data_IF_686830440888
#
_entry.id   IF_686830440888
#
_cell.length_a   1.000
_cell.length_b   1.000
_cell.length_c   1.000
_cell.angle_alpha   90.00
_cell.angle_beta   90.00
_cell.angle_gamma   90.00
#
_symmetry.space_group_name_H-M   'P 1'
#
loop_
_entity.id
_entity.type
_entity.pdbx_description
1 polymer ?
#
# COMPACT_ATOMS: atom_id res chain seq x y z
N UNK A 1 7.89 -3.72 8.14
CA UNK A 1 7.00 -4.40 7.00
C UNK A 1 7.36 -5.93 6.81
N UNK A 2 7.17 -7.03 6.44
CA UNK A 2 7.91 -8.46 5.96
C UNK A 2 7.83 -8.18 4.46
N UNK A 3 9.30 -7.63 3.78
CA UNK A 3 9.12 -7.89 2.60
C UNK A 3 9.67 -9.13 1.95
N UNK A 4 9.12 -9.27 0.84
CA UNK A 4 8.83 -10.48 -0.11
C UNK A 4 10.55 -10.75 -0.55
N UNK A 5 10.93 -12.10 0.07
CA UNK A 5 12.39 -12.67 0.04
C UNK A 5 13.05 -12.69 -1.38
N UNK A 6 13.95 -12.03 -1.15
CA UNK A 6 14.48 -11.55 -2.88
C UNK A 6 14.45 -9.83 -3.21
N UNK A 7 13.34 -9.73 -2.62
CA UNK A 7 13.11 -7.74 -3.03
C UNK A 7 13.71 -6.71 -2.02
N UNK A 8 14.32 -7.48 -0.99
CA UNK A 8 14.62 -6.19 -0.07
C UNK A 8 15.65 -5.09 -0.38
N UNK A 9 16.95 -5.52 -1.57
CA UNK A 9 17.35 -4.57 -1.98
C UNK A 9 16.85 -3.84 -3.11
N UNK A 10 15.95 -3.78 -4.26
CA UNK A 10 15.04 -3.43 -4.74
C UNK A 10 14.19 -2.15 -4.09
N UNK A 11 14.12 -2.86 -2.76
CA UNK A 11 12.97 -1.95 -2.14
C UNK A 11 13.71 -0.54 -1.32
N UNK A 12 15.29 -1.59 -0.83
CA UNK A 12 15.68 -0.44 -0.57
C UNK A 12 16.47 0.82 -1.42
N UNK A 13 16.65 0.16 -2.52
CA UNK A 13 17.14 1.00 -3.85
C UNK A 13 16.16 2.42 -4.30
N UNK A 14 14.97 1.22 -4.15
CA UNK A 14 13.70 2.44 -4.60
C UNK A 14 13.24 3.33 -3.55
N UNK A 15 13.60 3.01 -1.59
CA UNK A 15 13.01 3.84 -0.59
C UNK A 15 14.08 4.90 -0.47
N UNK A 16 16.04 4.71 -1.00
CA UNK A 16 16.76 5.54 -1.28
C UNK A 16 16.52 6.55 -1.81
N UNK A 17 15.95 6.37 -3.15
CA UNK A 17 15.51 7.06 -4.16
C UNK A 17 14.75 8.32 -4.15
N UNK A 18 13.85 7.99 -2.99
CA UNK A 18 12.90 8.38 -2.87
C UNK A 18 13.01 9.56 -1.02
N UNK A 19 13.99 10.13 -1.10
CA UNK A 19 14.71 10.96 0.17
C UNK A 19 13.70 12.56 0.37
N UNK A 20 13.11 13.06 -0.42
CA UNK A 20 12.43 14.01 -0.58
C UNK A 20 10.97 14.09 0.55
N UNK A 21 10.59 15.00 1.39
CA UNK A 21 9.68 14.37 2.25
C UNK A 21 8.16 14.28 1.52
N UNK A 22 7.76 14.61 0.47
CA UNK A 22 6.64 14.47 -0.29
C UNK A 22 6.72 12.13 -0.79
N UNK A 23 8.01 12.39 -1.23
CA UNK A 23 8.05 10.67 -1.95
C UNK A 23 8.32 10.19 -1.20
N UNK A 24 9.06 10.63 0.42
CA UNK A 24 9.14 9.89 1.25
C UNK A 24 7.94 9.28 2.53
N UNK A 25 6.95 10.38 2.31
CA UNK A 25 5.81 10.16 3.42
C UNK A 25 5.41 8.78 2.93
N UNK A 26 5.15 8.89 1.03
CA UNK A 26 4.57 7.38 0.48
C UNK A 26 4.99 5.97 1.20
N UNK A 27 6.25 6.18 1.48
CA UNK A 27 6.91 4.98 1.76
C UNK A 27 6.88 4.94 3.35
N UNK A 28 6.50 5.55 4.27
CA UNK A 28 6.28 5.72 5.92
C UNK A 28 5.19 5.79 6.02
N UNK A 29 4.03 5.94 5.60
CA UNK A 29 2.68 5.27 5.37
C UNK A 29 2.45 3.69 4.64
N UNK A 30 2.86 3.52 4.12
CA UNK A 30 3.08 2.16 3.05
C UNK A 30 3.57 0.87 4.84
N UNK A 31 4.95 1.74 4.73
CA UNK A 31 5.58 0.66 6.02
C UNK A 31 4.28 0.61 7.40
N UNK A 32 4.16 1.53 7.81
CA UNK A 32 2.79 1.36 8.62
C UNK A 32 1.85 0.84 8.79
N UNK A 33 0.93 1.35 7.46
CA UNK A 33 -0.23 0.58 6.98
C UNK A 33 0.03 -0.85 7.06
N UNK A 34 1.08 -1.46 6.29
CA UNK A 34 1.96 -2.57 6.50
C UNK A 34 1.87 -3.44 7.89
N UNK A 35 2.61 -2.48 8.45
CA UNK A 35 2.67 -3.29 9.80
C UNK A 35 1.25 -3.32 10.99
N UNK A 36 0.42 -2.62 10.66
CA UNK A 36 -0.71 -2.54 11.49
C UNK A 36 -1.78 -3.75 10.55
N UNK A 37 -1.82 -3.94 9.76
CA UNK A 37 -2.28 -5.09 9.04
C UNK A 37 -1.40 -6.27 9.12
N UNK A 38 -0.12 -6.23 9.19
CA UNK A 38 0.50 -7.35 10.17
C UNK A 38 0.04 -8.04 11.25
N UNK A 39 0.18 -6.85 12.04
CA UNK A 39 -0.46 -7.23 13.71
C UNK A 39 -1.62 -8.33 13.78
N UNK A 40 -2.95 -7.67 12.47
CA UNK A 40 -4.14 -8.15 12.53
C UNK A 40 -4.29 -10.06 11.66
N UNK A 41 -3.35 -9.64 10.85
CA UNK A 41 -3.06 -11.14 10.12
C UNK A 41 -2.58 -12.08 10.56
N UNK A 42 -1.77 -12.00 11.48
CA UNK A 42 -0.84 -12.36 12.48
C UNK A 42 -2.00 -13.21 13.79
N UNK A 43 -3.26 -12.73 13.74
CA UNK A 43 -4.15 -12.66 14.84
C UNK A 43 -5.46 -13.69 13.87
N UNK A 44 -5.37 -13.71 12.42
CA UNK A 44 -6.41 -13.96 11.69
C UNK A 44 -6.20 -15.62 11.40
N UNK A 45 -7.30 -16.55 10.89
CA UNK A 45 -6.98 -17.98 10.05
C UNK A 45 -7.22 -17.37 7.93
N UNK A 46 -8.01 -16.37 8.15
CA UNK A 46 -8.59 -15.90 6.66
C UNK A 46 -7.59 -14.40 6.61
N UNK A 47 -6.93 -14.66 5.30
CA UNK A 47 -5.94 -13.39 5.04
C UNK A 47 -6.91 -12.31 4.65
N UNK A 48 -7.65 -12.68 3.39
CA UNK A 48 -8.27 -11.92 2.69
C UNK A 48 -9.81 -10.78 3.49
N UNK A 49 -10.09 -12.14 4.57
CA UNK A 49 -11.36 -11.44 5.26
C UNK A 49 -10.44 -10.36 6.47
N UNK A 50 -9.23 -10.34 6.88
CA UNK A 50 -8.38 -9.55 7.22
C UNK A 50 -8.43 -8.13 6.63
N UNK A 51 -8.31 -8.01 5.25
CA UNK A 51 -7.97 -6.87 4.76
C UNK A 51 -9.51 -6.29 4.79
N UNK A 52 -10.71 -6.65 3.98
CA UNK A 52 -11.74 -6.98 4.14
C UNK A 52 -12.49 -5.80 5.58
N UNK A 53 -11.95 -6.28 6.92
CA UNK A 53 -12.48 -6.13 7.91
C UNK A 53 -11.85 -4.88 8.71
N UNK A 54 -10.06 -4.93 8.31
CA UNK A 54 -9.55 -3.85 9.04
C UNK A 54 -8.80 -3.23 8.15
N UNK A 55 -8.34 -3.24 6.67
CA UNK A 55 -7.83 -2.03 5.81
C UNK A 55 -8.07 -0.44 5.34
N UNK A 56 -9.07 -0.71 5.14
CA UNK A 56 -9.74 1.31 5.09
C UNK A 56 -9.93 1.64 6.87
N UNK A 57 -9.45 1.29 8.15
CA UNK A 57 -10.16 1.46 9.25
C UNK A 57 -8.12 1.76 9.45
N UNK A 58 -7.29 0.51 9.14
CA UNK A 58 -6.02 0.87 9.45
C UNK A 58 -5.30 1.62 8.48
N UNK A 59 -5.50 2.09 7.17
CA UNK A 59 -5.15 2.76 5.89
C UNK A 59 -5.49 4.14 6.53
N UNK A 60 -6.23 4.51 7.48
CA UNK A 60 -6.53 5.98 8.13
C UNK A 60 -5.59 6.28 9.35
N UNK A 61 -5.54 5.01 10.35
CA UNK A 61 -4.69 5.51 11.88
C UNK A 61 -2.96 5.16 11.45
N UNK A 62 -2.82 4.74 10.07
CA UNK A 62 -1.41 4.40 9.09
C UNK A 62 -1.12 6.25 8.88
N UNK A 63 -2.29 6.94 8.53
CA UNK A 63 -1.90 8.46 7.77
C UNK A 63 -2.00 9.42 8.93
N UNK A 64 -0.14 9.91 9.25
CA UNK A 64 -0.22 10.23 10.32
C UNK A 64 0.21 11.84 9.74
N UNK A 65 0.68 12.17 8.41
CA UNK A 65 1.09 13.50 7.79
C UNK A 65 0.00 13.68 6.40
N UNK A 66 -1.11 13.15 6.69
CA UNK A 66 -2.19 13.70 5.92
C UNK A 66 -1.64 13.51 4.16
N UNK A 67 -1.73 12.10 3.93
CA UNK A 67 -1.01 11.65 2.44
C UNK A 67 -2.74 12.25 1.54
N UNK A 68 -1.99 12.14 0.24
CA UNK A 68 -2.86 12.64 -0.89
C UNK A 68 -4.11 11.44 -1.49
N UNK A 69 -4.51 11.41 -1.70
CA UNK A 69 -5.15 10.36 -3.03
C UNK A 69 -4.29 10.06 -4.13
N UNK A 70 -3.51 10.35 -4.51
CA UNK A 70 -2.36 10.36 -5.20
C UNK A 70 -0.90 9.36 -4.45
N UNK A 71 -0.47 9.92 -3.62
CA UNK A 71 0.49 9.54 -2.16
C UNK A 71 -0.21 7.88 -1.95
N UNK A 72 -1.75 8.12 -1.83
CA UNK A 72 -2.21 6.64 -1.29
C UNK A 72 -2.13 5.81 -2.32
N UNK A 73 -1.92 5.67 -3.64
CA UNK A 73 -1.70 5.28 -4.90
C UNK A 73 -0.42 4.88 -4.84
N UNK A 74 0.35 5.34 -5.11
CA UNK A 74 1.74 5.01 -4.28
C UNK A 74 2.07 4.15 -3.54
N UNK A 75 1.40 4.45 -2.67
CA UNK A 75 1.90 3.25 -1.38
C UNK A 75 1.19 1.65 -1.53
N UNK A 76 -0.11 1.84 -1.73
CA UNK A 76 -0.37 0.41 -2.72
C UNK A 76 0.50 0.11 -3.54
N UNK A 77 0.96 0.48 -4.67
CA UNK A 77 1.82 0.12 -5.68
C UNK A 77 3.75 -0.14 -5.00
N UNK A 78 4.03 0.46 -3.72
CA UNK A 78 4.76 0.32 -2.98
C UNK A 78 4.81 -1.40 -2.41
N UNK A 79 3.74 -0.97 -2.18
CA UNK A 79 3.24 -2.71 -1.28
C UNK A 79 2.62 -3.77 -2.23
N UNK A 80 2.32 -3.56 -2.78
CA UNK A 80 1.82 -4.65 -3.93
C UNK A 80 2.86 -5.04 -4.21
N UNK A 81 4.03 -4.66 -4.69
CA UNK A 81 5.26 -5.49 -5.42
C UNK A 81 5.96 -5.60 -4.12
N UNK A 82 6.55 -5.27 -3.16
CA UNK A 82 7.55 -5.37 -2.02
C UNK A 82 7.43 -6.76 -0.77
N UNK A 83 5.80 -6.29 -0.48
CA UNK A 83 5.16 -7.23 0.53
C UNK A 83 4.59 -8.01 0.73
N UNK A 84 4.84 -9.31 1.45
CA UNK A 84 4.53 -10.18 1.53
C UNK A 84 3.15 -10.48 1.19
N UNK A 85 2.17 -9.47 1.42
CA UNK A 85 0.94 -9.82 1.67
C UNK A 85 -0.12 -8.19 0.71
N UNK A 86 1.19 -8.01 -0.31
CA UNK A 86 0.95 -7.03 -1.00
C UNK A 86 -0.17 -7.68 -2.41
N UNK A 87 -0.43 -8.40 -2.63
CA UNK A 87 -1.27 -8.86 -3.53
C UNK A 87 -3.00 -9.43 -3.18
N UNK A 88 -2.47 -9.45 -1.82
CA UNK A 88 -4.36 -9.17 -1.08
C UNK A 88 -4.44 -8.26 -0.73
N UNK A 89 -3.61 -7.19 -1.19
CA UNK A 89 -4.07 -5.99 -0.75
C UNK A 89 -4.10 -5.60 -1.98
N UNK A 90 -3.77 -5.62 -2.61
CA UNK A 90 -3.72 -5.11 -4.31
C UNK A 90 -5.27 -5.70 -4.96
N UNK A 91 -5.76 -7.12 -4.77
CA UNK A 91 -7.43 -7.35 -4.84
C UNK A 91 -8.39 -6.32 -3.96
N UNK A 92 -7.79 -6.87 -2.96
CA UNK A 92 -9.03 -5.52 -2.35
C UNK A 92 -9.07 -3.99 -2.45
N UNK A 93 -8.25 -3.64 -3.21
CA UNK A 93 -7.89 -2.49 -3.21
C UNK A 93 -9.20 -2.24 -4.69
N UNK A 94 -8.48 -2.87 -5.65
CA UNK A 94 -8.66 -2.76 -6.93
C UNK A 94 -10.27 -2.96 -7.29
N UNK A 95 -10.67 -3.93 -6.53
CA UNK A 95 -12.35 -4.15 -6.36
C UNK A 95 -12.98 -3.08 -6.01
N UNK A 96 -12.45 -2.00 -5.13
CA UNK A 96 -13.95 -1.18 -4.63
C UNK A 96 -13.62 -0.08 -6.38
N UNK A 97 -12.70 -0.49 -7.61
CA UNK A 97 -13.07 -0.14 -8.50
C UNK A 97 -13.44 -0.94 -9.60
N UNK A 98 -14.02 -1.82 -9.45
CA UNK A 98 -14.70 -2.75 -10.41
C UNK A 98 -13.20 -3.57 -11.25
N UNK A 99 -12.12 -3.17 -10.80
CA UNK A 99 -10.90 -3.65 -11.71
C UNK A 99 -10.22 -4.71 -10.82
N UNK A 100 -10.05 -5.67 -12.28
CA UNK A 100 -9.39 -7.16 -11.94
C UNK A 100 -7.62 -7.07 -12.49
N UNK A 101 -7.89 -6.05 -13.09
CA UNK A 101 -6.31 -6.56 -13.96
C UNK A 101 -4.75 -6.54 -13.50
N UNK A 102 -4.08 -6.59 -13.70
CA UNK A 102 -2.50 -7.15 -13.41
C UNK A 102 -1.92 -5.41 -12.48
N UNK A 103 -2.57 -4.35 -12.98
CA UNK A 103 -2.49 -2.89 -12.04
C UNK A 103 -2.64 -2.60 -11.01
N UNK A 104 -2.28 -1.33 -10.04
CA UNK A 104 -2.96 -0.75 -8.84
C UNK A 104 -3.71 0.18 -9.80
N UNK A 105 -4.89 0.30 -9.41
CA UNK A 105 -5.79 1.44 -9.30
C UNK A 105 -5.32 2.61 -9.05
N UNK A 106 -4.72 3.96 -9.27
CA UNK A 106 -4.75 5.43 -8.66
C UNK A 106 -5.80 5.95 -8.69
N UNK A 107 -6.51 6.18 -7.35
CA UNK A 107 -8.43 7.06 -7.25
C UNK A 107 -7.62 8.71 -7.31
N UNK A 108 -6.58 9.24 -7.83
CA UNK A 108 -6.64 10.29 -8.04
C UNK A 108 -7.36 10.67 -9.31
N UNK A 109 -8.05 11.57 -9.45
CA UNK A 109 -8.44 12.02 -10.71
C UNK A 109 -7.52 13.43 -11.53
N UNK A 110 -6.89 12.64 -13.10
CA UNK A 110 -6.17 13.54 -13.13
C UNK A 110 -7.27 14.32 -14.86
N UNK A 111 -6.90 15.80 -14.28
CA UNK A 111 -8.02 16.51 -15.66
C UNK A 111 -6.73 17.06 -16.73
N UNK A 112 -6.55 16.09 -17.65
CA UNK A 112 -5.34 16.53 -18.81
C UNK A 112 -6.34 17.52 -19.87
N UNK A 113 -5.58 19.25 -19.57
CA UNK A 113 -6.40 20.41 -20.65
C UNK A 113 -5.72 20.25 -21.43
N UNK A 114 -6.22 20.54 -22.88
CA UNK A 114 -5.64 20.60 -24.15
C UNK A 114 -5.84 21.73 -24.46
#
# INVERSE_FOLDING_TARGET
MKIIKGKEKEYKDWYDKNSDGYSRACFTYAERWAELLEAEIDKSNDIMKCFVDNADRLGREADTEGITGFMYGCAVSILSQCWEYGEYLRKWHNKKYDYDGDGVVNPAVMTVGV
#
